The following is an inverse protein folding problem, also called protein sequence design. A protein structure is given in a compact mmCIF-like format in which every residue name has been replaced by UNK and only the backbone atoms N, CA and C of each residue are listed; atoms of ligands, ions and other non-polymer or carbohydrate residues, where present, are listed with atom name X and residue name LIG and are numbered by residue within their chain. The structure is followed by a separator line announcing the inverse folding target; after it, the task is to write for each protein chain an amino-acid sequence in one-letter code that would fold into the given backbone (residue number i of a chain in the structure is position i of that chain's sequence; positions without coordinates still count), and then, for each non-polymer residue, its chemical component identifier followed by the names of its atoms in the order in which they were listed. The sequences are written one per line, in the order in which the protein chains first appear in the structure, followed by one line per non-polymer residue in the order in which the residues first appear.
data_IF_774967510777
#
_entry.id   IF_774967510777
#
_cell.length_a   1.000
_cell.length_b   1.000
_cell.length_c   1.000
_cell.angle_alpha   90.00
_cell.angle_beta   90.00
_cell.angle_gamma   90.00
#
_symmetry.space_group_name_H-M   'P 1'
#
loop_
_entity.id
_entity.type
_entity.pdbx_description
1 polymer ?
#
# COMPACT_ATOMS: atom_id res chain seq x y z
N UNK A 1 3.58 7.63 4.14
CA UNK A 1 2.56 8.21 5.65
C UNK A 1 1.63 7.10 6.05
N UNK A 2 1.09 6.00 5.39
CA UNK A 2 0.23 5.00 6.30
C UNK A 2 1.31 4.11 7.28
N UNK A 3 2.56 3.82 6.99
CA UNK A 3 3.15 3.64 7.62
C UNK A 3 4.21 3.83 8.87
N UNK A 4 3.93 5.32 8.44
CA UNK A 4 4.15 6.69 9.89
C UNK A 4 2.76 6.25 10.26
N UNK A 5 1.93 6.67 10.05
CA UNK A 5 1.04 6.70 10.82
C UNK A 5 0.37 5.44 11.26
N UNK A 6 0.59 4.58 10.93
CA UNK A 6 0.57 3.14 12.21
C UNK A 6 1.12 2.41 12.86
N UNK A 7 2.98 2.56 12.30
CA UNK A 7 4.08 1.84 13.56
C UNK A 7 3.81 2.38 14.30
N UNK A 8 4.16 1.33 16.19
CA UNK A 8 4.25 1.43 17.32
C UNK A 8 5.34 2.15 17.32
N UNK A 9 6.17 2.75 18.07
CA UNK A 9 7.86 3.35 17.71
C UNK A 9 7.85 4.39 17.43
N UNK A 10 6.75 5.11 16.42
CA UNK A 10 7.32 6.40 15.98
C UNK A 10 6.53 7.37 16.72
N UNK A 11 6.94 8.43 16.38
CA UNK A 11 6.68 10.02 17.20
C UNK A 11 6.20 10.58 16.43
N UNK A 12 5.07 10.18 15.26
CA UNK A 12 4.80 11.05 14.05
C UNK A 12 3.74 12.03 13.88
N UNK A 13 3.18 12.12 15.39
CA UNK A 13 1.54 13.09 15.83
C UNK A 13 1.75 14.34 14.87
N UNK A 14 2.66 14.67 14.99
CA UNK A 14 3.03 16.08 14.49
C UNK A 14 3.50 16.38 12.72
N UNK A 15 3.56 15.03 12.31
CA UNK A 15 3.27 14.69 10.52
C UNK A 15 1.73 15.30 10.47
N UNK A 16 0.52 14.89 11.30
CA UNK A 16 -0.57 14.40 10.33
C UNK A 16 -1.61 15.99 11.26
N UNK A 17 -0.41 16.55 12.07
CA UNK A 17 -1.91 17.38 13.21
C UNK A 17 -2.39 18.58 11.66
N UNK A 18 -1.50 19.30 10.79
CA UNK A 18 -2.46 19.90 9.82
C UNK A 18 -3.42 19.25 9.02
N UNK A 19 -3.37 18.27 8.87
CA UNK A 19 -4.38 17.78 7.80
C UNK A 19 -5.19 16.71 8.10
N UNK A 20 -6.80 16.53 7.20
CA UNK A 20 -7.72 16.57 7.79
C UNK A 20 -8.25 15.38 8.25
N UNK A 21 -7.53 14.20 8.66
CA UNK A 21 -7.28 13.17 9.08
C UNK A 21 -7.19 13.28 10.73
N UNK A 22 -6.49 14.54 10.84
CA UNK A 22 -6.04 15.24 12.63
C UNK A 22 -7.44 15.27 13.52
N UNK A 23 -8.55 15.52 12.58
CA UNK A 23 -9.70 15.85 12.85
C UNK A 23 -10.64 14.87 13.20
N UNK A 24 -10.34 13.55 12.96
CA UNK A 24 -11.13 12.29 12.93
C UNK A 24 -11.13 11.21 14.48
N UNK A 25 -12.29 11.47 14.66
CA UNK A 25 -12.53 10.50 16.32
C UNK A 25 -11.47 9.84 16.61
N UNK A 26 -11.53 8.89 15.63
CA UNK A 26 -10.78 8.08 15.61
C UNK A 26 -8.90 7.79 15.34
N UNK A 27 -8.92 9.03 15.09
CA UNK A 27 -7.70 9.50 14.57
C UNK A 27 -6.71 8.84 15.96
N UNK A 28 -6.62 9.28 17.15
CA UNK A 28 -5.66 8.52 18.15
C UNK A 28 -5.55 7.30 18.41
N UNK A 29 -6.80 6.46 18.11
CA UNK A 29 -6.90 5.27 17.96
C UNK A 29 -6.55 4.41 17.58
N UNK A 30 -5.62 4.83 16.23
CA UNK A 30 -4.66 4.11 15.64
C UNK A 30 -3.36 4.32 15.06
N UNK A 31 -3.29 5.63 15.48
CA UNK A 31 -1.87 6.33 15.72
C UNK A 31 -0.91 5.96 16.60
N UNK A 32 0.11 5.23 15.63
CA UNK A 32 1.37 4.78 16.33
C UNK A 32 0.70 3.07 16.99
N UNK A 33 0.30 2.73 16.87
CA UNK A 33 -0.75 1.45 17.55
C UNK A 33 -0.09 -0.06 17.03
N UNK A 34 0.21 -0.15 15.95
CA UNK A 34 0.47 -1.21 15.37
C UNK A 34 1.90 -1.56 14.93
N UNK A 35 2.25 -2.84 15.38
CA UNK A 35 3.07 -3.80 14.03
C UNK A 35 3.37 -3.64 12.92
N UNK A 36 3.79 -2.88 12.14
CA UNK A 36 3.95 -2.63 10.98
C UNK A 36 4.43 -3.26 9.92
N UNK A 37 4.35 -4.33 8.80
CA UNK A 37 4.84 -4.55 7.46
C UNK A 37 4.55 -4.01 6.42
N UNK A 38 5.33 -3.26 6.28
CA UNK A 38 5.55 -2.58 4.76
C UNK A 38 6.80 -3.08 4.00
N UNK A 39 5.81 -3.66 2.72
CA UNK A 39 6.65 -4.12 1.47
C UNK A 39 6.50 -3.26 0.08
N UNK A 40 7.58 -2.88 -0.61
CA UNK A 40 7.37 -2.03 -1.24
C UNK A 40 8.65 -3.61 -2.61
N UNK A 41 6.97 -4.02 -3.25
CA UNK A 41 7.14 -5.31 -3.93
C UNK A 41 8.50 -5.12 -5.09
N UNK A 42 8.78 -3.78 -5.40
CA UNK A 42 9.68 -3.70 -6.61
C UNK A 42 10.90 -3.85 -6.10
N UNK A 43 11.18 -3.46 -4.71
CA UNK A 43 12.35 -3.16 -3.87
C UNK A 43 13.00 -4.67 -3.70
N UNK A 44 12.34 -5.51 -3.64
CA UNK A 44 12.99 -6.95 -3.85
C UNK A 44 13.70 -7.80 -5.24
N UNK A 45 13.09 -6.83 -6.21
CA UNK A 45 13.95 -7.34 -7.43
C UNK A 45 15.31 -7.49 -7.28
N UNK A 46 15.81 -8.47 -7.75
CA UNK A 46 17.80 -8.65 -7.73
C UNK A 46 18.15 -7.88 -9.27
N UNK A 47 19.24 -7.50 -9.15
CA UNK A 47 19.80 -7.01 -9.66
C UNK A 47 20.53 -8.16 -11.00
N UNK A 48 20.33 -9.24 -10.34
CA UNK A 48 20.38 -10.60 -11.32
C UNK A 48 19.00 -11.05 -12.07
N UNK A 49 19.53 -11.53 -13.78
CA UNK A 49 18.73 -11.55 -14.12
C UNK A 49 17.53 -13.24 -13.73
N UNK A 50 17.66 -13.77 -12.44
CA UNK A 50 17.56 -15.11 -12.16
C UNK A 50 16.08 -14.70 -11.11
N UNK A 51 15.10 -15.29 -11.80
CA UNK A 51 13.83 -14.77 -10.78
C UNK A 51 13.72 -16.15 -9.98
N UNK A 52 14.15 -16.99 -10.15
CA UNK A 52 14.12 -18.24 -9.45
C UNK A 52 14.25 -17.66 -7.76
N UNK A 53 15.13 -16.17 -7.50
CA UNK A 53 15.55 -16.07 -6.05
C UNK A 53 14.37 -14.98 -5.15
N UNK A 54 13.15 -14.36 -6.00
CA UNK A 54 12.74 -13.16 -5.95
C UNK A 54 11.42 -13.78 -3.99
N UNK A 55 11.03 -14.52 -4.40
CA UNK A 55 10.10 -15.02 -3.21
C UNK A 55 11.07 -15.25 -2.22
N UNK A 56 12.11 -15.91 -2.60
CA UNK A 56 13.17 -16.69 -1.17
C UNK A 56 13.80 -15.18 -0.76
N UNK A 57 14.34 -13.98 -1.87
CA UNK A 57 14.83 -12.84 -0.85
C UNK A 57 13.58 -12.41 -0.24
N UNK A 58 12.82 -12.19 -0.47
CA UNK A 58 11.64 -11.25 0.06
C UNK A 58 11.32 -12.44 1.47
N UNK A 59 11.28 -13.65 1.23
CA UNK A 59 11.06 -14.24 3.05
C UNK A 59 12.03 -14.27 3.95
N UNK A 60 13.27 -14.29 3.41
CA UNK A 60 14.54 -13.62 3.66
C UNK A 60 14.43 -12.55 4.45
N UNK A 61 14.62 -11.58 4.12
CA UNK A 61 14.20 -10.02 3.93
C UNK A 61 13.64 -9.72 5.35
N UNK A 62 12.15 -10.15 5.29
CA UNK A 62 10.82 -10.09 6.23
C UNK A 62 11.43 -10.79 7.45
N UNK A 63 11.35 -12.14 7.19
CA UNK A 63 11.92 -12.80 8.16
C UNK A 63 13.03 -13.04 9.16
N UNK A 64 14.07 -12.36 8.68
CA UNK A 64 15.81 -11.95 9.65
C UNK A 64 15.21 -10.85 10.40
N UNK A 65 13.79 -9.75 9.51
CA UNK A 65 14.32 -8.38 10.96
C UNK A 65 13.23 -8.74 11.76
N UNK A 66 11.82 -9.66 11.30
CA UNK A 66 11.05 -10.45 12.36
C UNK A 66 11.99 -10.60 13.54
N UNK A 67 12.95 -12.01 13.19
CA UNK A 67 14.16 -12.67 14.23
C UNK A 67 14.49 -11.52 14.86
N UNK A 68 15.20 -10.32 14.09
CA UNK A 68 15.59 -9.40 15.05
C UNK A 68 15.03 -8.33 16.26
N UNK A 69 13.77 -8.43 15.33
CA UNK A 69 12.31 -7.60 16.54
C UNK A 69 11.92 -8.62 17.77
N UNK A 70 11.84 -9.97 17.59
CA UNK A 70 11.25 -11.01 18.16
C UNK A 70 12.39 -12.16 18.32
N UNK A 71 13.58 -12.01 18.49
CA UNK A 71 14.42 -13.02 18.75
C UNK A 71 13.98 -13.64 19.70
N UNK A 72 13.42 -13.21 21.43
CA UNK A 72 13.07 -14.55 22.22
C UNK A 72 11.90 -15.61 21.86
N UNK A 73 10.91 -15.25 21.30
CA UNK A 73 10.16 -15.92 20.30
C UNK A 73 9.98 -16.45 19.62
N UNK A 74 11.22 -16.28 18.49
CA UNK A 74 11.55 -17.32 17.35
C UNK A 74 12.91 -17.58 17.71
N UNK A 75 13.65 -18.00 18.69
CA UNK A 75 14.50 -18.45 19.27
C UNK A 75 14.68 -19.86 18.77
N UNK A 76 13.37 -20.84 19.33
CA UNK A 76 12.91 -22.17 18.76
C UNK A 76 12.18 -22.12 17.36
N UNK A 77 12.45 -21.48 16.26
CA UNK A 77 11.74 -21.30 14.71
C UNK A 77 12.38 -22.29 13.75
N UNK A 78 11.65 -22.70 13.21
CA UNK A 78 12.01 -23.93 12.44
C UNK A 78 13.05 -22.89 11.31
N UNK A 79 14.41 -24.08 10.97
CA UNK A 79 15.38 -23.55 9.69
C UNK A 79 15.10 -24.13 8.75
N UNK A 80 14.92 -23.94 7.36
CA UNK A 80 14.04 -22.34 7.09
C UNK A 80 12.98 -21.93 7.85
N UNK A 81 12.71 -20.56 8.17
CA UNK A 81 11.74 -19.87 8.38
C UNK A 81 11.07 -19.16 7.33
N UNK A 82 9.63 -19.28 7.15
CA UNK A 82 8.94 -18.62 5.72
C UNK A 82 7.95 -17.81 7.06
N UNK A 83 8.04 -16.88 6.22
CA UNK A 83 7.13 -15.70 6.72
C UNK A 83 5.34 -16.00 7.37
N UNK A 84 4.55 -16.68 7.06
CA UNK A 84 3.07 -17.35 7.49
C UNK A 84 3.65 -17.83 8.66
N UNK A 85 4.93 -18.60 8.98
CA UNK A 85 4.90 -19.66 9.97
C UNK A 85 5.89 -18.72 11.26
N UNK A 86 5.93 -17.46 10.79
CA UNK A 86 6.50 -16.44 11.54
C UNK A 86 5.67 -15.79 12.13
N UNK A 87 4.65 -15.18 11.39
CA UNK A 87 3.49 -14.87 12.22
C UNK A 87 2.76 -15.57 12.83
N UNK A 88 2.54 -16.85 12.30
CA UNK A 88 1.98 -18.31 13.71
C UNK A 88 2.43 -17.85 14.71
N UNK A 89 3.68 -17.93 14.62
CA UNK A 89 4.51 -18.47 15.99
C UNK A 89 4.22 -16.99 16.99
N UNK A 90 4.48 -15.90 16.14
CA UNK A 90 4.56 -14.21 17.29
C UNK A 90 3.70 -14.24 17.76
N UNK A 91 2.56 -14.97 16.74
CA UNK A 91 0.67 -13.99 17.62
C UNK A 91 0.23 -12.91 18.08
N UNK A 92 1.01 -11.87 17.04
CA UNK A 92 0.82 -10.59 17.40
C UNK A 92 0.16 -10.39 15.98
N UNK A 93 -0.53 -8.66 16.26
CA UNK A 93 -1.42 -8.09 15.14
C UNK A 93 -0.04 -7.45 14.26
N UNK A 94 -0.07 -7.55 13.25
CA UNK A 94 0.43 -6.53 12.13
C UNK A 94 -0.44 -6.29 11.14
N UNK A 95 -0.36 -4.98 10.80
CA UNK A 95 -0.62 -3.97 9.27
C UNK A 95 0.32 -4.56 8.33
N UNK A 96 -0.42 -4.76 7.75
CA UNK A 96 0.28 -5.48 6.22
C UNK A 96 0.17 -3.45 5.18
N UNK A 97 1.33 -3.21 4.90
CA UNK A 97 1.11 -2.29 3.48
C UNK A 97 2.06 -2.82 2.56
N UNK A 98 1.36 -2.85 1.25
CA UNK A 98 2.13 -3.68 0.38
C UNK A 98 1.92 -2.87 -0.60
N UNK A 99 3.44 -1.86 -1.02
CA UNK A 99 3.29 -1.14 -2.35
C UNK A 99 3.64 -1.89 -3.68
N UNK A 100 3.01 -1.80 -4.80
CA UNK A 100 2.77 -2.59 -6.56
C UNK A 100 2.67 -4.01 -5.74
N UNK A 101 1.75 -4.66 -5.46
CA UNK A 101 1.64 -5.76 -4.70
C UNK A 101 1.56 -6.71 -6.58
N UNK A 102 0.89 -6.28 -7.43
CA UNK A 102 1.37 -6.65 -8.80
C UNK A 102 2.50 -6.98 -9.46
N UNK A 103 3.77 -5.97 -8.98
CA UNK A 103 4.99 -6.40 -9.47
C UNK A 103 5.31 -7.65 -9.77
N UNK A 104 5.54 -8.19 -9.07
CA UNK A 104 6.16 -10.08 -9.35
C UNK A 104 5.27 -11.05 -10.40
N UNK A 105 3.65 -10.51 -10.83
CA UNK A 105 2.91 -10.72 -11.71
C UNK A 105 3.28 -10.14 -12.69
N UNK A 106 3.47 -9.21 -13.15
CA UNK A 106 4.06 -8.20 -14.10
C UNK A 106 5.20 -8.54 -14.70
N UNK A 107 6.70 -8.51 -13.64
CA UNK A 107 7.63 -8.81 -13.82
C UNK A 107 8.24 -10.29 -14.31
N UNK A 108 7.69 -10.87 -13.59
CA UNK A 108 7.74 -12.66 -13.52
C UNK A 108 6.78 -12.97 -14.75
N UNK A 109 6.35 -12.59 -15.54
CA UNK A 109 4.73 -13.14 -16.04
C UNK A 109 4.69 -14.65 -16.87
N UNK A 110 6.18 -14.42 -17.24
CA UNK A 110 6.70 -15.84 -17.93
C UNK A 110 6.76 -16.94 -17.30
N UNK A 111 7.61 -16.69 -15.56
CA UNK A 111 7.72 -18.01 -14.61
C UNK A 111 6.48 -17.98 -13.84
N UNK A 112 5.55 -18.91 -14.88
CA UNK A 112 4.33 -19.37 -14.20
C UNK A 112 4.08 -19.90 -12.42
N UNK A 113 5.50 -20.69 -12.42
CA UNK A 113 5.40 -21.55 -11.12
C UNK A 113 6.30 -20.27 -10.11
N UNK A 114 6.71 -19.27 -10.57
CA UNK A 114 6.72 -17.80 -9.43
C UNK A 114 5.27 -17.19 -8.79
N UNK A 115 4.83 -16.82 -10.26
CA UNK A 115 3.30 -16.45 -9.98
C UNK A 115 2.31 -17.33 -9.28
N UNK A 116 2.12 -18.39 -9.34
CA UNK A 116 1.94 -19.54 -8.49
C UNK A 116 1.93 -19.24 -7.10
N UNK A 117 3.25 -19.35 -6.99
CA UNK A 117 4.35 -19.58 -5.38
C UNK A 117 4.17 -18.18 -4.81
N UNK A 118 3.48 -17.49 -5.40
CA UNK A 118 3.42 -15.56 -5.00
C UNK A 118 1.83 -15.48 -4.52
N UNK A 119 1.26 -15.92 -5.43
CA UNK A 119 -0.14 -16.08 -5.29
C UNK A 119 -0.49 -16.73 -4.19
N UNK A 120 -0.06 -18.12 -4.09
CA UNK A 120 -0.28 -18.83 -2.64
C UNK A 120 0.29 -18.37 -0.89
N UNK A 121 1.28 -17.46 -1.51
CA UNK A 121 1.57 -17.15 -0.04
C UNK A 121 0.75 -15.85 -0.17
N UNK A 122 0.35 -14.75 -0.74
CA UNK A 122 -0.47 -13.69 -0.01
C UNK A 122 -1.95 -14.44 0.14
N UNK A 123 -2.37 -15.55 -0.42
CA UNK A 123 -3.70 -16.26 0.58
C UNK A 123 -3.13 -16.76 1.69
N UNK A 124 -1.96 -17.69 1.62
CA UNK A 124 -1.04 -18.10 3.73
C UNK A 124 -1.17 -16.67 4.21
N UNK A 125 -0.97 -15.84 4.00
CA UNK A 125 -1.06 -14.54 4.81
C UNK A 125 -2.79 -14.00 5.31
N UNK A 126 -2.81 -13.94 3.97
CA UNK A 126 -4.42 -13.17 4.45
C UNK A 126 -5.67 -14.14 4.51
N UNK A 127 -5.73 -15.00 3.72
CA UNK A 127 -6.80 -16.22 4.06
C UNK A 127 -7.39 -17.32 4.47
N UNK A 128 -5.48 -17.50 5.48
CA UNK A 128 -5.70 -18.80 5.78
C UNK A 128 -6.19 -18.35 7.47
N UNK A 129 -6.84 -19.27 8.23
CA UNK A 129 -7.11 -18.64 9.68
C UNK A 129 -6.28 -18.50 10.56
N UNK A 130 -5.18 -19.89 10.25
CA UNK A 130 -4.24 -18.90 11.87
C UNK A 130 -3.82 -17.85 11.46
N UNK A 131 -3.41 -17.16 10.12
CA UNK A 131 -2.74 -16.01 10.32
C UNK A 131 -3.73 -14.87 10.01
N UNK A 132 -4.85 -14.88 9.46
CA UNK A 132 -6.08 -13.90 9.11
C UNK A 132 -6.44 -12.94 10.80
N UNK A 133 -6.23 -13.70 11.45
CA UNK A 133 -6.47 -13.53 12.77
C UNK A 133 -5.75 -12.36 13.48
N UNK A 134 -4.41 -12.11 12.95
CA UNK A 134 -3.05 -12.11 13.68
C UNK A 134 -2.84 -10.66 12.54
N UNK A 135 -3.85 -10.55 11.23
CA UNK A 135 -3.97 -9.03 10.35
C UNK A 135 -5.00 -8.25 10.31
N UNK A 136 -5.01 -7.32 11.20
CA UNK A 136 -6.10 -6.88 11.42
C UNK A 136 -6.50 -5.69 9.96
N UNK A 137 -5.63 -5.17 9.34
CA UNK A 137 -5.40 -4.44 8.00
C UNK A 137 -4.41 -5.21 7.17
N UNK A 138 -5.18 -5.15 5.68
CA UNK A 138 -3.92 -5.21 4.92
C UNK A 138 -4.67 -3.77 4.04
N UNK A 139 -3.36 -2.88 3.28
CA UNK A 139 -3.91 -2.30 2.46
C UNK A 139 -2.81 -2.41 1.23
N UNK A 140 -3.15 -2.51 -0.18
CA UNK A 140 -2.67 -3.19 -1.19
C UNK A 140 -2.34 -1.91 -2.25
N UNK A 141 -1.56 -1.30 -3.22
CA UNK A 141 -1.96 -0.58 -4.33
C UNK A 141 -1.00 -1.48 -5.16
N UNK A 142 -1.52 -0.91 -6.83
CA UNK A 142 -1.09 -1.64 -7.66
C UNK A 142 -1.55 -1.04 -8.72
N UNK A 143 -1.31 -1.67 -10.44
CA UNK A 143 -2.09 -1.33 -11.13
C UNK A 143 -3.15 -2.42 -11.73
N UNK A 144 -2.49 -3.56 -11.08
CA UNK A 144 -3.62 -4.73 -12.13
C UNK A 144 -4.55 -5.02 -10.91
N UNK A 145 -5.93 -5.54 -11.60
CA UNK A 145 -7.22 -5.42 -10.86
C UNK A 145 -6.80 -7.24 -10.35
N UNK A 146 -7.47 -7.35 -9.24
CA UNK A 146 -7.38 -8.48 -8.45
C UNK A 146 -7.91 -10.18 -9.19
N UNK A 147 -9.06 -8.90 -9.93
CA UNK A 147 -9.41 -10.39 -11.15
C UNK A 147 -8.60 -10.94 -12.33
N UNK A 148 -7.35 -10.22 -12.91
CA UNK A 148 -7.05 -10.76 -13.84
C UNK A 148 -6.07 -11.88 -13.50
N UNK A 149 -5.93 -12.57 -12.55
CA UNK A 149 -4.64 -13.92 -12.47
C UNK A 149 -5.30 -15.24 -11.77
N UNK A 150 -6.32 -14.99 -11.83
CA UNK A 150 -7.56 -16.25 -11.21
C UNK A 150 -7.31 -16.35 -9.58
N UNK A 151 -6.68 -14.78 -9.56
CA UNK A 151 -6.67 -14.61 -8.15
C UNK A 151 -7.91 -13.93 -7.17
N UNK A 152 -8.86 -13.90 -8.21
CA UNK A 152 -10.10 -14.05 -7.31
C UNK A 152 -10.86 -14.68 -6.02
N UNK A 153 -10.22 -16.39 -6.25
CA UNK A 153 -10.74 -17.31 -5.56
C UNK A 153 -9.46 -17.02 -4.39
N UNK A 154 -8.33 -16.27 -4.71
CA UNK A 154 -6.80 -15.83 -3.37
C UNK A 154 -7.31 -15.44 -2.63
N UNK A 155 -7.51 -14.38 -3.75
CA UNK A 155 -8.08 -13.33 -3.02
C UNK A 155 -9.45 -12.24 -2.58
N UNK A 156 -10.30 -12.91 -2.13
CA UNK A 156 -12.22 -12.69 -2.53
C UNK A 156 -12.55 -11.78 -1.23
N UNK A 157 -11.35 -11.67 -0.48
CA UNK A 157 -11.14 -11.15 1.15
C UNK A 157 -11.23 -9.43 0.83
N UNK A 158 -10.71 -9.25 -0.09
CA UNK A 158 -10.40 -7.56 -0.45
C UNK A 158 -11.52 -7.23 -1.28
N UNK A 159 -11.55 -5.99 -0.56
CA UNK A 159 -12.33 -4.85 -1.35
C UNK A 159 -11.52 -4.22 -2.05
N UNK A 160 -11.98 -4.22 -3.80
CA UNK A 160 -11.17 -3.72 -4.41
C UNK A 160 -11.53 -1.54 -5.15
N UNK A 161 -10.83 -0.97 -5.01
CA UNK A 161 -11.05 0.37 -5.43
C UNK A 161 -10.45 0.64 -6.65
N UNK A 162 -11.00 1.21 -7.56
CA UNK A 162 -10.27 1.61 -8.90
C UNK A 162 -10.97 2.80 -9.40
N UNK A 163 -10.02 3.61 -10.28
CA UNK A 163 -10.92 4.77 -10.77
C UNK A 163 -12.26 4.96 -11.83
N UNK A 164 -12.70 3.27 -11.75
CA UNK A 164 -14.20 3.23 -12.33
C UNK A 164 -14.80 3.16 -11.37
N UNK A 165 -14.40 2.80 -10.15
CA UNK A 165 -15.04 1.87 -8.86
C UNK A 165 -14.75 2.66 -8.26
N UNK A 166 -14.31 3.75 -7.50
CA UNK A 166 -13.63 5.09 -6.59
C UNK A 166 -14.37 4.85 -5.59
N UNK A 167 -15.86 4.70 -5.29
CA UNK A 167 -16.76 5.14 -3.73
C UNK A 167 -16.30 3.91 -2.26
N UNK A 168 -15.68 4.66 -1.90
CA UNK A 168 -16.12 6.04 -0.64
C UNK A 168 -15.03 6.15 -1.24
N UNK A 169 -14.05 6.32 -1.70
CA UNK A 169 -12.53 7.10 -2.13
C UNK A 169 -11.90 8.13 -3.02
N UNK A 170 -13.33 8.13 -4.10
CA UNK A 170 -13.42 9.47 -5.06
C UNK A 170 -12.52 10.12 -4.81
N UNK A 171 -12.91 11.31 -3.91
CA UNK A 171 -12.29 12.38 -3.83
C UNK A 171 -10.93 12.32 -3.24
N UNK A 172 -10.06 10.91 -3.05
CA UNK A 172 -8.60 10.91 -2.88
C UNK A 172 -7.81 10.17 -3.98
N UNK A 173 -8.08 10.18 -4.98
CA UNK A 173 -7.25 9.90 -6.01
C UNK A 173 -6.92 10.81 -6.45
N UNK A 174 -7.15 12.06 -6.28
CA UNK A 174 -6.26 13.20 -6.83
C UNK A 174 -7.12 14.58 -5.90
N UNK A 175 -6.49 15.66 -6.07
CA UNK A 175 -7.11 16.94 -5.81
C UNK A 175 -8.39 17.50 -6.40
N UNK A 176 -8.83 17.63 -5.37
CA UNK A 176 -10.60 17.97 -5.80
C UNK A 176 -10.60 19.49 -6.30
N UNK A 177 -11.57 19.92 -7.07
CA UNK A 177 -11.62 20.89 -7.17
C UNK A 177 -11.49 22.23 -6.23
N UNK A 178 -11.82 21.99 -4.71
CA UNK A 178 -11.93 23.04 -3.99
C UNK A 178 -10.45 23.50 -3.34
N UNK A 179 -9.72 22.19 -3.43
CA UNK A 179 -8.32 22.03 -3.21
C UNK A 179 -7.74 22.67 -3.93
N UNK A 180 -7.86 22.77 -5.66
CA UNK A 180 -7.22 23.48 -6.99
C UNK A 180 -7.65 24.53 -6.67
N UNK A 181 -8.79 25.30 -6.15
CA UNK A 181 -9.16 26.52 -6.12
C UNK A 181 -7.98 27.35 -5.19
N UNK A 182 -7.57 26.73 -3.97
CA UNK A 182 -7.00 26.76 -2.70
C UNK A 182 -5.41 27.44 -3.29
N UNK A 183 -4.94 26.09 -3.90
CA UNK A 183 -3.69 26.12 -4.81
C UNK A 183 -3.38 27.07 -5.67
N UNK A 184 -4.50 27.23 -6.60
CA UNK A 184 -4.49 28.68 -7.17
C UNK A 184 -4.06 30.05 -6.30
N UNK A 185 -5.28 30.24 -5.28
CA UNK A 185 -5.31 31.28 -5.10
C UNK A 185 -3.74 31.45 -4.04
N UNK A 186 -2.99 30.54 -3.51
CA UNK A 186 -1.83 30.59 -2.85
C UNK A 186 -0.75 30.62 -3.64
N UNK A 187 -0.50 30.20 -5.24
CA UNK A 187 0.35 30.27 -6.39
C UNK A 187 -0.15 31.57 -7.04
N UNK A 188 -0.88 32.41 -6.94
CA UNK A 188 -1.31 33.25 -7.65
C UNK A 188 -1.39 32.63 -9.41
N UNK A 189 -1.92 31.76 -9.50
CA UNK A 189 -2.21 30.73 -10.83
C UNK A 189 -3.68 31.34 -10.96
N UNK A 190 -4.25 31.00 -12.22
CA UNK A 190 -5.64 31.56 -12.93
C UNK A 190 -6.63 30.33 -12.59
N UNK A 191 -7.43 29.91 -11.77
CA UNK A 191 -8.18 28.93 -11.51
C UNK A 191 -9.11 28.38 -12.89
N UNK A 192 -9.54 29.32 -14.03
CA UNK A 192 -10.62 29.34 -15.32
C UNK A 192 -9.10 28.65 -15.54
N UNK A 193 -8.14 29.34 -16.22
CA UNK A 193 -7.01 28.35 -16.98
C UNK A 193 -6.82 26.93 -16.45
N UNK A 194 -6.66 26.75 -15.44
CA UNK A 194 -6.38 25.82 -14.44
C UNK A 194 -7.56 25.01 -14.56
N UNK A 195 -8.31 24.64 -14.48
CA UNK A 195 -9.32 24.26 -14.63
C UNK A 195 -9.85 23.35 -16.36
N UNK A 196 -9.51 24.50 -17.60
CA UNK A 196 -9.22 24.83 -18.70
C UNK A 196 -8.56 23.78 -19.33
N UNK A 197 -7.12 23.14 -18.93
CA UNK A 197 -6.19 22.77 -19.06
C UNK A 197 -5.57 21.04 -18.15
N UNK A 198 -6.22 21.13 -17.08
CA UNK A 198 -6.10 20.08 -15.82
C UNK A 198 -7.07 19.58 -15.62
N UNK A 199 -7.92 20.18 -15.35
CA UNK A 199 -9.44 19.33 -15.28
C UNK A 199 -9.58 17.58 -15.83
N UNK A 200 -8.99 16.66 -14.98
CA UNK A 200 -8.92 15.55 -15.73
C UNK A 200 -9.50 14.19 -15.65
N UNK A 201 -10.58 14.40 -14.82
CA UNK A 201 -11.05 13.21 -13.96
C UNK A 201 -13.04 13.85 -13.52
N UNK A 202 -13.91 12.90 -13.66
CA UNK A 202 -15.52 12.53 -13.12
C UNK A 202 -15.41 11.54 -12.82
N UNK A 203 -15.47 11.27 -11.49
CA UNK A 203 -16.50 9.93 -10.76
C UNK A 203 -16.43 10.29 -9.65
N UNK A 204 -17.44 9.77 -8.88
CA UNK A 204 -18.39 9.57 -8.01
C UNK A 204 -18.68 11.13 -7.34
N UNK A 205 -19.01 11.84 -8.32
CA UNK A 205 -19.41 12.82 -8.18
C UNK A 205 -18.67 14.22 -7.71
N UNK A 206 -17.22 14.30 -7.81
CA UNK A 206 -15.82 15.09 -8.09
C UNK A 206 -15.58 15.03 -9.50
N UNK A 207 -14.71 16.43 -9.40
CA UNK A 207 -13.99 17.16 -10.45
C UNK A 207 -12.50 16.60 -9.84
N UNK A 208 -11.70 15.75 -10.27
CA UNK A 208 -10.75 15.36 -9.79
C UNK A 208 -9.37 15.97 -10.69
N UNK A 209 -8.41 16.23 -10.30
CA UNK A 209 -7.16 16.33 -10.73
C UNK A 209 -5.98 15.84 -10.89
N UNK A 210 -5.36 15.99 -11.32
CA UNK A 210 -4.18 14.76 -11.50
C UNK A 210 -3.03 15.74 -10.98
N UNK A 211 -2.59 14.75 -9.34
CA UNK A 211 -1.26 15.81 -8.58
C UNK A 211 -0.06 16.49 -9.25
N UNK A 212 0.13 15.53 -10.18
CA UNK A 212 1.22 15.67 -11.04
C UNK A 212 1.63 16.99 -12.11
N UNK A 213 0.43 17.04 -12.55
CA UNK A 213 -0.17 18.07 -13.36
C UNK A 213 0.07 19.25 -12.96
N UNK A 214 -0.90 19.14 -11.45
CA UNK A 214 -1.28 20.40 -10.65
C UNK A 214 0.50 20.51 -10.31
N UNK A 215 1.04 19.86 -9.59
CA UNK A 215 2.92 19.98 -9.14
C UNK A 215 3.43 20.82 -10.18
N UNK A 216 3.35 20.25 -11.20
CA UNK A 216 4.11 20.89 -12.29
C UNK A 216 3.25 22.32 -12.97
N UNK A 217 2.49 22.62 -13.11
CA UNK A 217 1.72 24.13 -13.26
C UNK A 217 2.27 24.70 -12.55
N UNK A 218 2.58 24.64 -10.83
CA UNK A 218 3.34 25.35 -9.57
C UNK A 218 4.53 25.44 -10.09
N UNK A 219 5.33 24.64 -10.40
CA UNK A 219 6.72 24.77 -10.79
C UNK A 219 6.95 25.69 -12.08
N UNK A 220 6.17 24.90 -13.04
CA UNK A 220 6.77 25.69 -14.41
C UNK A 220 6.28 26.66 -14.60
N UNK A 221 4.97 27.25 -13.84
CA UNK A 221 3.89 28.53 -14.70
C UNK A 221 3.29 28.44 -15.92
N UNK A 222 3.08 27.21 -16.77
CA UNK A 222 3.19 27.10 -18.04
C UNK A 222 1.55 26.35 -18.06
N UNK A 223 1.14 26.99 -18.99
CA UNK A 223 -0.35 26.53 -19.13
C UNK A 223 -0.11 25.72 -20.83
#
# INVERSE_FOLDING_TARGET
MLNAYYSKGCDSEALFSNLEISKDLDFKTHLNKYDVIYLDMQSFELDDEESNNYLETLNKKVTNELIRLYPDLLSGAPNPLNLPKALSILNKKFVFIIDEWDFPLNRYKSDTKLVEKYIDLLRKLFKETTNSKNVPLVYMTGILPLARYDTQSALNNFTEFTMVNPDPFAKYYGFTEDEVAKICKEHNLDPVKTKLWYEGYHFGGYSIYNPNAIAKLIVCRAF
#
